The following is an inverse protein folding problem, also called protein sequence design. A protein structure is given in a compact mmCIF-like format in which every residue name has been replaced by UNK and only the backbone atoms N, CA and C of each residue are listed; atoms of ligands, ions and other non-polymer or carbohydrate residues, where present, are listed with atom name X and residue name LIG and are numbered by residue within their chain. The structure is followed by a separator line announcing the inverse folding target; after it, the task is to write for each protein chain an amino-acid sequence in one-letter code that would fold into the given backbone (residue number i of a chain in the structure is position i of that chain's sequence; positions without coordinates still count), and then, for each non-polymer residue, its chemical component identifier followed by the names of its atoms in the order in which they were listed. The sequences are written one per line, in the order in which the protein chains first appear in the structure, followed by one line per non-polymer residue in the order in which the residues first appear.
data_IF_946164786308
#
_entry.id   IF_946164786308
#
_cell.length_a   1.000
_cell.length_b   1.000
_cell.length_c   1.000
_cell.angle_alpha   90.00
_cell.angle_beta   90.00
_cell.angle_gamma   90.00
#
_symmetry.space_group_name_H-M   'P 1'
#
loop_
_entity.id
_entity.type
_entity.pdbx_description
1 polymer ?
#
# COMPACT_ATOMS: atom_id res chain seq x y z
N UNK A 1 2.02 28.90 -39.34
CA UNK A 1 1.94 27.23 -39.23
C UNK A 1 2.86 26.44 -38.42
N UNK A 2 4.08 26.26 -38.05
CA UNK A 2 5.07 25.65 -37.40
C UNK A 2 4.61 26.18 -35.80
N UNK A 3 4.14 27.07 -35.43
CA UNK A 3 3.71 27.04 -34.32
C UNK A 3 2.78 26.28 -33.89
N UNK A 4 1.63 26.14 -34.64
CA UNK A 4 0.62 25.39 -34.23
C UNK A 4 0.64 23.74 -34.04
N UNK A 5 1.71 23.29 -34.86
CA UNK A 5 1.71 21.91 -34.77
C UNK A 5 2.68 21.53 -33.84
N UNK A 6 3.40 22.19 -33.43
CA UNK A 6 4.01 22.17 -31.73
C UNK A 6 3.60 22.06 -30.93
N UNK A 7 2.66 22.95 -30.66
CA UNK A 7 1.09 22.98 -29.88
C UNK A 7 0.66 21.63 -29.38
N UNK A 8 0.30 21.08 -30.82
CA UNK A 8 -0.20 19.74 -30.73
C UNK A 8 0.49 18.43 -30.16
N UNK A 9 2.03 19.23 -30.81
CA UNK A 9 2.43 17.65 -30.59
C UNK A 9 2.90 17.56 -28.81
N UNK A 10 2.88 18.76 -28.30
CA UNK A 10 3.08 19.03 -26.51
C UNK A 10 1.65 18.45 -25.96
N UNK A 11 0.38 18.79 -26.39
CA UNK A 11 -0.60 18.26 -25.73
C UNK A 11 -1.20 16.78 -25.95
N UNK A 12 -0.77 16.65 -27.26
CA UNK A 12 -0.50 14.91 -27.05
C UNK A 12 0.15 13.98 -26.65
N UNK A 13 1.49 14.07 -26.60
CA UNK A 13 2.59 13.73 -25.26
C UNK A 13 2.22 14.05 -24.36
N UNK A 14 1.27 14.77 -23.75
CA UNK A 14 1.23 15.24 -22.41
C UNK A 14 -0.47 14.27 -22.15
N UNK A 15 -1.49 14.09 -22.72
CA UNK A 15 -2.26 13.41 -23.21
C UNK A 15 -1.85 12.31 -22.61
N UNK A 16 -1.12 11.75 -23.23
CA UNK A 16 -0.33 10.15 -23.41
C UNK A 16 0.29 9.97 -22.01
N UNK A 17 0.78 10.78 -21.44
CA UNK A 17 1.61 10.60 -20.10
C UNK A 17 0.55 10.43 -18.80
N UNK A 18 -0.88 11.32 -19.24
CA UNK A 18 -1.68 11.53 -18.05
C UNK A 18 -2.73 10.41 -17.91
N UNK A 19 -2.33 9.22 -19.33
CA UNK A 19 -3.25 8.63 -18.95
C UNK A 19 -2.60 7.09 -18.81
N UNK A 20 -0.73 6.97 -18.98
CA UNK A 20 0.02 6.13 -18.35
C UNK A 20 0.35 6.41 -16.91
N UNK A 21 -0.69 7.52 -16.31
CA UNK A 21 -0.69 7.99 -14.62
C UNK A 21 -1.17 7.04 -14.06
N UNK A 22 0.12 6.27 -13.36
CA UNK A 22 -0.18 6.31 -11.56
C UNK A 22 0.39 7.55 -11.44
N UNK A 23 -1.11 8.04 -11.43
CA UNK A 23 -0.56 9.70 -10.64
C UNK A 23 -1.19 9.47 -9.14
N UNK A 24 0.06 9.20 -8.39
CA UNK A 24 0.16 9.50 -6.62
C UNK A 24 0.07 10.88 -6.65
N UNK A 25 -1.11 11.67 -5.98
CA UNK A 25 -1.39 12.65 -5.44
C UNK A 25 -0.55 12.32 -4.18
N UNK A 26 0.72 12.74 -3.82
CA UNK A 26 1.63 12.70 -2.80
C UNK A 26 1.36 14.24 -1.99
N UNK A 27 -0.27 14.22 -1.95
CA UNK A 27 -0.70 15.58 -0.92
C UNK A 27 -0.13 14.69 0.55
N UNK A 28 1.14 15.75 1.05
CA UNK A 28 1.31 16.01 2.19
C UNK A 28 -0.01 16.75 2.36
N UNK A 29 -0.81 16.61 3.29
CA UNK A 29 -1.74 16.94 3.95
C UNK A 29 -1.78 15.92 5.51
N UNK A 30 -1.45 16.02 6.65
CA UNK A 30 -1.87 15.52 8.16
C UNK A 30 -3.29 15.09 7.40
N UNK A 31 -3.84 14.08 7.24
CA UNK A 31 -5.31 13.41 7.70
C UNK A 31 -5.90 13.96 9.30
N UNK A 32 -5.91 15.20 9.04
CA UNK A 32 -6.79 16.03 10.43
C UNK A 32 -7.59 15.22 11.20
N UNK A 33 -7.94 15.09 12.03
CA UNK A 33 -8.59 14.57 12.96
C UNK A 33 -9.87 14.04 12.77
N UNK A 34 -10.15 13.27 11.97
CA UNK A 34 -11.43 13.25 11.59
C UNK A 34 -12.64 12.14 12.28
N UNK A 35 -13.28 12.82 13.19
CA UNK A 35 -14.06 12.95 14.04
C UNK A 35 -15.41 13.33 13.00
N UNK A 36 -15.40 12.14 12.03
CA UNK A 36 -16.70 12.68 11.14
C UNK A 36 -16.83 10.81 9.93
N UNK A 37 -17.21 11.14 8.81
CA UNK A 37 -17.67 9.80 8.05
C UNK A 37 -17.12 9.68 6.93
N UNK A 38 -15.67 8.49 6.97
CA UNK A 38 -15.40 8.08 6.29
C UNK A 38 -15.94 7.07 5.32
N UNK A 39 -16.95 7.35 5.08
CA UNK A 39 -18.08 7.22 3.95
C UNK A 39 -17.03 7.03 2.06
N UNK A 40 -16.72 5.28 2.32
CA UNK A 40 -16.13 5.37 0.31
C UNK A 40 -14.30 5.66 0.73
N UNK A 41 -13.36 5.55 2.26
CA UNK A 41 -12.55 5.13 2.63
C UNK A 41 -12.13 3.33 2.40
N UNK A 42 -11.32 3.13 2.30
CA UNK A 42 -11.02 1.89 2.18
C UNK A 42 -9.95 1.58 3.47
N UNK A 43 -10.08 1.01 4.71
CA UNK A 43 -8.70 1.17 4.97
C UNK A 43 -8.42 -0.41 5.63
N UNK A 44 -6.89 -0.09 5.25
CA UNK A 44 -6.31 -1.74 5.09
C UNK A 44 -5.64 -1.85 6.65
N UNK A 45 -6.06 -2.86 7.64
CA UNK A 45 -5.49 -2.82 8.90
C UNK A 45 -4.62 -4.28 8.60
N UNK A 46 -3.12 -3.85 9.78
CA UNK A 46 -2.31 -5.17 9.53
C UNK A 46 -1.66 -4.67 10.88
N UNK A 47 -1.33 -6.15 11.39
CA UNK A 47 -0.71 -5.84 12.99
C UNK A 47 1.14 -5.42 12.21
N UNK A 48 1.75 -5.00 13.31
CA UNK A 48 2.92 -4.88 13.53
C UNK A 48 3.57 -5.83 13.89
N UNK A 49 4.80 -6.64 12.98
CA UNK A 49 5.72 -7.21 12.92
C UNK A 49 6.31 -7.37 13.46
N UNK A 50 7.79 -5.91 13.58
CA UNK A 50 8.56 -5.95 13.76
C UNK A 50 8.99 -6.03 14.92
N UNK A 51 10.38 -6.06 15.84
CA UNK A 51 10.71 -6.14 16.58
C UNK A 51 10.69 -4.70 17.18
N UNK A 52 10.29 -4.48 18.51
CA UNK A 52 10.07 -2.82 19.04
C UNK A 52 11.63 -3.38 19.83
N UNK A 53 12.62 -2.26 19.66
CA UNK A 53 13.49 -1.67 20.18
C UNK A 53 13.08 -1.53 22.12
N UNK A 54 14.64 -1.39 22.69
CA UNK A 54 13.77 -1.84 24.14
C UNK A 54 13.68 -0.26 24.94
N UNK A 55 13.72 0.71 23.88
CA UNK A 55 13.19 2.22 24.20
C UNK A 55 11.75 2.62 23.79
N UNK A 56 11.27 1.81 22.58
CA UNK A 56 9.87 1.55 22.33
C UNK A 56 8.96 0.48 23.08
N UNK A 57 9.92 -0.52 23.64
CA UNK A 57 9.05 -1.20 24.50
C UNK A 57 8.66 -0.86 25.76
N UNK A 58 9.12 0.02 26.28
CA UNK A 58 9.03 0.93 27.73
C UNK A 58 7.88 2.22 27.26
N UNK A 59 7.59 2.33 26.37
CA UNK A 59 6.39 3.41 25.90
C UNK A 59 5.16 2.61 25.54
N UNK A 60 4.76 1.55 25.75
CA UNK A 60 3.53 1.01 25.50
C UNK A 60 2.33 0.64 27.01
N UNK A 61 0.97 1.32 26.47
CA UNK A 61 0.18 1.52 27.22
C UNK A 61 -0.44 1.17 26.96
N UNK A 62 -1.11 -0.19 27.25
CA UNK A 62 -1.75 -0.84 26.71
C UNK A 62 -1.56 -1.35 25.16
N UNK A 63 -2.13 -2.80 25.08
CA UNK A 63 -2.17 -3.15 23.44
C UNK A 63 -3.06 -2.96 23.00
N UNK A 64 -3.07 -1.94 22.04
CA UNK A 64 -4.08 -2.06 20.58
C UNK A 64 -4.44 -3.39 20.08
N UNK A 65 -5.41 -3.83 19.99
CA UNK A 65 -6.01 -4.71 19.46
C UNK A 65 -6.37 -4.28 17.90
N UNK A 66 -6.11 -5.61 16.78
CA UNK A 66 -6.60 -5.47 15.39
C UNK A 66 -8.55 -5.21 15.29
N UNK A 67 -9.00 -5.46 15.78
CA UNK A 67 -9.88 -6.34 15.80
C UNK A 67 -10.67 -4.53 16.81
N UNK A 68 -10.13 -3.73 17.45
CA UNK A 68 -10.56 -2.17 18.39
C UNK A 68 -10.50 -1.23 16.98
N UNK A 69 -9.20 -1.27 16.38
CA UNK A 69 -9.11 -0.54 15.00
C UNK A 69 -9.90 -0.55 14.15
N UNK A 70 -10.12 -1.85 13.62
CA UNK A 70 -11.27 -2.46 13.15
C UNK A 70 -12.54 -1.76 13.03
N UNK A 71 -13.25 -2.17 14.60
CA UNK A 71 -14.55 -1.66 14.75
C UNK A 71 -14.76 -0.01 14.48
N UNK A 72 -13.36 0.76 15.32
CA UNK A 72 -13.54 2.09 14.88
C UNK A 72 -13.72 2.52 13.59
N UNK A 73 -13.06 1.95 12.74
CA UNK A 73 -12.98 2.39 11.12
C UNK A 73 -14.22 1.74 10.46
N UNK A 74 -14.86 0.55 10.80
CA UNK A 74 -16.03 0.42 10.73
C UNK A 74 -17.34 1.07 11.25
N UNK A 75 -17.14 1.59 12.06
CA UNK A 75 -18.35 2.70 12.67
C UNK A 75 -18.54 3.96 12.08
N UNK A 76 -17.15 4.54 11.68
CA UNK A 76 -16.87 5.58 11.07
C UNK A 76 -17.78 5.31 8.94
N UNK A 77 -18.12 4.27 8.97
CA UNK A 77 -18.32 3.83 7.54
C UNK A 77 -17.52 3.36 6.65
N UNK A 78 -16.41 3.42 6.83
CA UNK A 78 -15.18 2.82 6.07
C UNK A 78 -15.14 1.30 5.73
N UNK A 79 -14.83 0.77 4.62
CA UNK A 79 -14.75 -0.41 4.36
C UNK A 79 -13.42 -0.88 4.95
N UNK A 80 -13.19 -2.03 6.14
CA UNK A 80 -12.23 -2.25 6.49
C UNK A 80 -11.48 -3.81 5.48
N UNK A 81 -10.32 -3.83 5.68
CA UNK A 81 -9.61 -4.93 4.83
C UNK A 81 -8.78 -5.60 6.11
N UNK A 82 -8.80 -6.57 6.53
CA UNK A 82 -7.72 -7.10 7.50
C UNK A 82 -6.29 -7.76 7.07
N UNK A 83 -5.23 -7.81 7.00
CA UNK A 83 -4.20 -8.68 6.36
C UNK A 83 -3.11 -9.17 7.85
N UNK A 84 -3.14 -9.86 7.22
CA UNK A 84 -1.83 -11.01 7.72
C UNK A 84 -0.51 -11.35 7.39
N UNK A 85 0.34 -10.63 8.49
CA UNK A 85 2.01 -10.22 8.06
C UNK A 85 2.36 -11.37 8.88
N UNK A 86 1.67 -12.10 9.42
CA UNK A 86 2.25 -13.37 10.27
C UNK A 86 2.41 -14.39 9.30
N UNK A 87 1.10 -14.87 8.34
CA UNK A 87 0.70 -15.79 7.68
C UNK A 87 0.92 -15.34 6.08
N UNK A 88 1.88 -14.47 5.97
CA UNK A 88 2.36 -14.42 4.75
C UNK A 88 2.01 -15.46 3.39
N UNK A 89 2.02 -17.07 3.57
CA UNK A 89 1.96 -17.73 2.86
C UNK A 89 0.42 -17.83 1.87
N UNK A 90 -0.34 -17.09 2.56
CA UNK A 90 -1.67 -17.03 1.98
C UNK A 90 -1.90 -15.90 1.01
N UNK A 91 -0.64 -15.48 0.37
CA UNK A 91 -0.58 -14.90 -0.89
C UNK A 91 0.62 -14.62 -2.04
N UNK A 92 1.06 -16.22 -1.70
CA UNK A 92 2.27 -16.26 -2.17
C UNK A 92 1.71 -16.44 -4.07
N UNK A 93 0.58 -17.00 -4.19
CA UNK A 93 -0.67 -17.36 -5.29
C UNK A 93 -0.93 -16.22 -6.20
N UNK A 94 -1.10 -14.93 -5.26
CA UNK A 94 -2.07 -13.54 -4.73
C UNK A 94 -3.42 -13.62 -4.77
N UNK A 95 -4.00 -13.14 -3.91
CA UNK A 95 -5.45 -13.30 -3.06
C UNK A 95 -5.88 -11.41 -3.19
N UNK A 96 -7.19 -12.21 -4.18
CA UNK A 96 -8.18 -10.84 -4.48
C UNK A 96 -9.17 -10.81 -3.10
N UNK A 97 -9.21 -9.51 -2.31
CA UNK A 97 -10.09 -9.12 -1.32
C UNK A 97 -11.23 -7.61 -2.02
N UNK A 98 -12.17 -8.34 -1.83
CA UNK A 98 -13.41 -6.98 -2.62
C UNK A 98 -13.37 -6.35 -1.07
N UNK A 99 -13.13 -5.26 -1.26
CA UNK A 99 -13.36 -4.05 -0.40
C UNK A 99 -14.25 -2.56 -1.16
N UNK A 100 -15.63 -2.95 -0.52
CA UNK A 100 -16.75 -2.42 -1.10
C UNK A 100 -16.72 -2.25 -2.62
N UNK A 101 -16.79 -1.26 -2.72
CA UNK A 101 -16.56 -1.12 -4.56
C UNK A 101 -15.07 -1.38 -5.31
N UNK A 102 -14.28 -1.71 -4.59
CA UNK A 102 -12.91 -2.00 -5.34
C UNK A 102 -12.48 -3.29 -4.67
N UNK A 103 -11.44 -3.63 -5.90
CA UNK A 103 -10.74 -5.21 -5.34
C UNK A 103 -9.34 -4.27 -5.03
N UNK A 104 -9.24 -5.20 -4.18
CA UNK A 104 -7.89 -5.30 -3.84
C UNK A 104 -7.02 -6.46 -3.79
N UNK A 105 -6.11 -6.84 -4.59
CA UNK A 105 -4.86 -7.66 -5.07
C UNK A 105 -3.97 -7.53 -4.08
N UNK A 106 -3.88 -8.92 -2.90
CA UNK A 106 -2.47 -8.78 -2.26
C UNK A 106 -1.38 -9.82 -2.18
N UNK A 107 -0.33 -9.54 -2.61
CA UNK A 107 0.88 -10.57 -3.12
C UNK A 107 1.92 -10.72 -2.26
N UNK A 108 2.45 -11.57 -2.02
CA UNK A 108 3.98 -11.69 -0.79
C UNK A 108 4.98 -12.09 -2.65
N UNK A 109 6.28 -11.46 -1.73
CA UNK A 109 6.95 -11.81 -2.74
C UNK A 109 8.21 -12.06 -1.20
N UNK A 110 8.92 -12.91 -1.10
CA UNK A 110 9.90 -13.65 0.04
C UNK A 110 11.57 -13.50 -0.50
N UNK A 111 11.25 -13.67 -2.25
CA UNK A 111 12.68 -14.16 -2.70
C UNK A 111 12.63 -13.63 -3.84
N UNK A 112 13.57 -13.44 -4.37
CA UNK A 112 14.08 -12.79 -5.72
C UNK A 112 13.53 -14.24 -6.48
N UNK A 113 13.76 -15.74 -6.70
CA UNK A 113 13.28 -16.88 -6.79
C UNK A 113 11.70 -15.99 -7.55
N UNK A 114 10.38 -15.61 -6.48
CA UNK A 114 9.22 -15.12 -6.69
C UNK A 114 8.89 -14.05 -7.17
N UNK A 115 9.82 -13.26 -7.94
CA UNK A 115 9.90 -12.18 -8.87
C UNK A 115 9.24 -12.91 -10.07
N UNK A 116 9.65 -14.06 -10.97
CA UNK A 116 8.77 -14.35 -11.91
C UNK A 116 7.14 -15.19 -11.41
N UNK A 117 7.21 -15.39 -10.27
CA UNK A 117 5.61 -16.00 -10.05
C UNK A 117 4.85 -14.74 -9.63
N UNK A 118 4.89 -13.72 -8.97
CA UNK A 118 4.34 -12.58 -8.95
C UNK A 118 3.73 -11.85 -10.45
N UNK A 119 4.65 -11.38 -11.30
CA UNK A 119 4.11 -11.36 -12.65
C UNK A 119 3.06 -11.76 -13.18
N UNK A 120 2.90 -13.19 -12.80
CA UNK A 120 1.47 -13.96 -13.56
C UNK A 120 0.43 -13.37 -12.75
N UNK A 121 0.80 -13.46 -11.20
CA UNK A 121 -0.09 -13.06 -10.54
C UNK A 121 -0.65 -11.66 -10.51
N UNK A 122 0.26 -10.25 -10.93
CA UNK A 122 -0.19 -9.49 -11.69
C UNK A 122 -1.00 -9.16 -12.80
N UNK A 123 -0.53 -10.51 -13.48
CA UNK A 123 -1.35 -10.34 -14.99
C UNK A 123 -2.95 -10.58 -14.25
N UNK A 124 -2.98 -11.83 -13.43
CA UNK A 124 -4.39 -11.84 -12.74
C UNK A 124 -4.89 -11.01 -12.87
N UNK A 125 -4.46 -10.17 -11.51
CA UNK A 125 -5.00 -9.28 -11.09
C UNK A 125 -5.61 -8.16 -12.27
N UNK A 126 -4.74 -7.84 -13.21
CA UNK A 126 -5.20 -7.16 -14.14
C UNK A 126 -6.35 -7.38 -14.92
N UNK A 127 -6.55 -8.38 -15.15
CA UNK A 127 -7.23 -9.37 -15.94
C UNK A 127 -8.85 -9.09 -15.31
N UNK A 128 -8.79 -9.49 -13.59
CA UNK A 128 -9.52 -9.47 -12.58
C UNK A 128 -10.07 -7.69 -12.41
N UNK A 129 -9.55 -6.94 -13.19
CA UNK A 129 -9.74 -5.44 -12.84
C UNK A 129 -9.65 -4.69 -11.50
N UNK A 130 -8.76 -5.73 -10.83
CA UNK A 130 -8.16 -5.08 -9.76
C UNK A 130 -7.84 -3.83 -9.45
N UNK A 131 -8.27 -3.08 -8.55
CA UNK A 131 -8.45 -1.41 -8.25
C UNK A 131 -6.87 -1.22 -8.07
N UNK A 132 -6.66 -2.19 -6.99
CA UNK A 132 -4.95 -1.59 -6.11
C UNK A 132 -4.46 -3.11 -5.57
N UNK A 133 -3.17 -3.03 -5.60
CA UNK A 133 -1.95 -3.98 -6.10
C UNK A 133 -1.32 -4.01 -4.26
N UNK A 134 -1.31 -4.48 -3.73
CA UNK A 134 -0.67 -4.57 -2.19
C UNK A 134 0.58 -5.55 -2.23
N UNK A 135 1.87 -5.23 -1.74
CA UNK A 135 2.92 -6.41 -1.71
C UNK A 135 3.30 -6.31 -0.84
N UNK A 136 3.60 -7.99 0.04
CA UNK A 136 4.00 -7.85 1.36
C UNK A 136 5.52 -8.13 0.70
N UNK A 137 6.55 -7.62 1.63
CA UNK A 137 7.78 -8.45 1.29
C UNK A 137 8.67 -8.03 3.01
N UNK A 138 9.78 -8.95 2.93
CA UNK A 138 10.53 -8.63 3.86
C UNK A 138 11.38 -7.22 3.89
N UNK A 139 11.69 -7.09 2.85
CA UNK A 139 12.39 -5.92 2.42
C UNK A 139 11.78 -5.03 0.56
N UNK A 140 11.74 -3.94 0.73
CA UNK A 140 11.50 -3.16 -0.63
C UNK A 140 12.18 -3.29 -1.83
N UNK A 141 13.63 -3.53 -1.20
CA UNK A 141 15.03 -2.97 -2.06
C UNK A 141 14.85 -4.88 -2.42
N UNK A 142 14.08 -5.82 -2.43
CA UNK A 142 13.91 -7.18 -2.96
C UNK A 142 13.26 -6.59 -4.37
N UNK A 143 12.14 -6.27 -4.53
CA UNK A 143 11.45 -5.77 -5.77
C UNK A 143 12.66 -4.92 -6.45
N UNK A 144 13.41 -4.15 -6.05
CA UNK A 144 14.09 -3.18 -7.07
C UNK A 144 15.64 -3.89 -7.99
N UNK A 145 15.72 -5.26 -7.05
CA UNK A 145 16.76 -5.76 -7.29
C UNK A 145 15.94 -6.66 -8.29
N UNK A 146 14.51 -7.01 -8.32
CA UNK A 146 14.34 -7.27 -9.78
C UNK A 146 14.08 -7.04 -11.13
N UNK A 147 14.17 -7.73 -12.09
CA UNK A 147 14.09 -7.34 -13.59
C UNK A 147 12.50 -6.75 -13.79
N UNK A 148 11.70 -6.72 -12.85
CA UNK A 148 10.27 -6.79 -13.20
C UNK A 148 9.89 -5.38 -12.10
N UNK A 149 10.69 -5.29 -11.34
CA UNK A 149 10.56 -3.67 -10.47
C UNK A 149 9.68 -3.47 -9.46
N UNK A 150 8.92 -2.41 -9.58
CA UNK A 150 7.58 -2.27 -8.99
C UNK A 150 6.23 -2.51 -9.98
N UNK A 151 6.68 -2.92 -11.25
CA UNK A 151 5.63 -2.50 -11.75
C UNK A 151 4.24 -2.87 -11.77
N UNK A 152 3.15 -2.54 -11.47
CA UNK A 152 1.60 -2.80 -11.60
C UNK A 152 1.85 -3.34 -10.13
N UNK A 153 2.66 -2.23 -8.87
CA UNK A 153 2.38 -2.32 -7.29
C UNK A 153 2.10 -1.27 -6.50
N UNK A 154 0.96 -1.04 -6.26
CA UNK A 154 0.51 -0.01 -5.89
C UNK A 154 1.31 0.70 -4.51
N UNK A 155 1.15 -0.36 -3.49
CA UNK A 155 1.70 -0.33 -2.16
C UNK A 155 2.41 -1.45 -1.77
N UNK A 156 3.21 -1.05 -1.12
CA UNK A 156 4.39 -2.27 -0.72
C UNK A 156 4.58 -1.93 0.81
N UNK A 157 4.13 -2.90 1.68
CA UNK A 157 4.50 -3.28 2.92
C UNK A 157 5.90 -4.25 3.48
N UNK A 158 7.11 -3.48 3.83
CA UNK A 158 7.70 -4.44 4.38
C UNK A 158 8.13 -4.81 5.75
N UNK A 159 7.89 -6.00 5.95
CA UNK A 159 7.94 -6.33 7.18
C UNK A 159 9.83 -6.22 8.17
N UNK A 160 10.00 -6.09 7.51
CA UNK A 160 11.60 -6.13 8.28
C UNK A 160 12.39 -4.08 7.83
N UNK A 161 11.96 -4.10 9.56
CA UNK A 161 13.16 -1.93 8.98
C UNK A 161 14.24 -2.29 8.62
N UNK A 162 14.50 -1.79 7.38
CA UNK A 162 16.21 -1.17 7.33
C UNK A 162 16.29 0.10 7.78
N UNK A 163 17.34 -0.27 8.53
CA UNK A 163 17.94 1.15 9.05
C UNK A 163 18.71 2.32 8.27
N UNK A 164 18.56 1.63 6.99
CA UNK A 164 18.70 2.54 5.63
C UNK A 164 17.80 3.20 5.02
N UNK A 165 17.57 4.17 5.88
CA UNK A 165 16.64 5.91 4.99
C UNK A 165 16.07 5.43 4.21
N UNK A 166 14.85 4.52 3.70
CA UNK A 166 13.48 4.29 3.32
C UNK A 166 12.83 4.91 4.22
N UNK A 167 12.64 6.13 4.69
CA UNK A 167 11.95 6.51 5.49
C UNK A 167 10.80 6.66 4.33
N UNK A 168 9.24 6.30 5.00
CA UNK A 168 8.48 6.06 4.30
C UNK A 168 7.95 7.08 2.94
N UNK A 169 7.92 6.23 2.25
CA UNK A 169 8.89 6.85 0.63
C UNK A 169 8.47 6.09 -0.68
N UNK A 170 8.18 6.74 -1.75
CA UNK A 170 7.95 6.29 -3.30
C UNK A 170 8.76 5.28 -3.45
N UNK A 171 8.44 3.88 -3.76
CA UNK A 171 9.95 3.03 -4.22
C UNK A 171 9.45 3.32 -6.04
N UNK A 172 9.67 3.73 -6.68
CA UNK A 172 9.13 4.34 -8.42
C UNK A 172 7.67 4.65 -8.39
N UNK A 173 6.66 3.52 -8.55
CA UNK A 173 5.23 3.95 -8.78
C UNK A 173 4.75 3.48 -7.58
N UNK A 174 5.20 2.83 -6.48
CA UNK A 174 4.64 1.66 -5.12
C UNK A 174 4.78 2.24 -3.87
N UNK A 175 3.62 2.77 -3.00
CA UNK A 175 3.71 3.23 -1.87
C UNK A 175 4.49 2.68 -0.88
N UNK A 176 5.63 2.51 -0.30
CA UNK A 176 6.57 1.33 0.64
C UNK A 176 6.09 2.62 2.16
N UNK A 177 5.76 1.30 2.74
CA UNK A 177 5.39 1.54 4.19
C UNK A 177 5.97 0.23 5.59
N UNK A 178 6.83 0.48 6.19
CA UNK A 178 7.47 -0.57 6.96
C UNK A 178 6.06 -0.94 8.13
N UNK A 179 6.34 -2.00 8.24
CA UNK A 179 5.33 -2.53 9.39
C UNK A 179 5.57 -2.11 10.47
N UNK A 180 4.58 -1.61 11.46
CA UNK A 180 5.32 -0.68 13.14
C UNK A 180 5.83 -2.23 13.65
N UNK A 181 5.98 -1.80 15.35
CA UNK A 181 6.77 -2.97 16.10
C UNK A 181 5.37 -3.82 16.25
N UNK A 182 5.92 -5.03 17.12
CA UNK A 182 4.74 -5.70 17.58
C UNK A 182 3.78 -5.19 18.72
N UNK A 183 2.35 -5.28 18.58
CA UNK A 183 1.91 -4.23 19.77
C UNK A 183 1.31 -3.23 19.52
N UNK A 184 1.71 -2.96 18.16
CA UNK A 184 1.33 -1.36 17.44
C UNK A 184 0.44 -1.87 16.27
N UNK A 185 -0.38 -0.76 15.39
CA UNK A 185 -1.48 -1.63 13.94
C UNK A 185 -1.52 -0.77 13.16
N UNK A 186 -0.66 -0.99 11.94
CA UNK A 186 -0.45 -0.23 10.80
C UNK A 186 -1.88 0.06 10.05
N UNK A 187 -1.74 1.21 9.53
CA UNK A 187 -3.51 1.05 8.94
C UNK A 187 -3.18 1.80 7.85
N UNK A 188 -3.44 1.10 6.13
CA UNK A 188 -2.71 2.31 4.92
C UNK A 188 -4.37 2.60 4.83
N UNK A 189 -5.17 3.98 4.68
CA UNK A 189 -6.06 4.64 3.98
C UNK A 189 -6.46 4.88 2.88
N UNK A 190 -7.25 4.54 1.89
CA UNK A 190 -7.01 4.58 0.52
C UNK A 190 -8.49 5.78 0.60
N UNK A 191 -8.49 6.73 0.35
CA UNK A 191 -9.84 7.88 -0.42
C UNK A 191 -10.23 7.44 -1.60
N UNK A 192 -11.70 7.95 -1.68
CA UNK A 192 -12.40 7.43 -2.81
C UNK A 192 -11.63 8.26 -4.24
N UNK A 193 -10.94 9.38 -3.92
CA UNK A 193 -10.23 9.96 -4.96
C UNK A 193 -9.11 9.00 -5.30
N UNK A 194 -8.59 7.91 -4.97
CA UNK A 194 -7.64 6.91 -4.90
C UNK A 194 -6.36 7.65 -4.51
N UNK A 195 -6.25 8.23 -3.36
CA UNK A 195 -5.29 8.65 -2.40
C UNK A 195 -4.68 7.77 -1.32
N UNK A 196 -3.55 7.33 -0.73
CA UNK A 196 -2.88 6.54 -0.02
C UNK A 196 -2.33 7.11 0.87
N UNK A 197 -2.77 6.78 1.86
CA UNK A 197 -1.82 7.12 3.40
C UNK A 197 -1.61 5.85 4.20
N UNK A 198 -1.05 6.10 4.65
CA UNK A 198 -0.62 5.22 6.26
C UNK A 198 -0.31 5.96 7.46
N UNK A 199 -1.07 5.43 8.43
CA UNK A 199 -0.80 5.45 9.74
C UNK A 199 -0.56 4.70 10.89
N UNK A 200 0.27 4.69 12.06
CA UNK A 200 0.89 4.20 13.15
C UNK A 200 -0.47 4.64 14.01
N UNK A 201 -0.84 2.96 14.67
CA UNK A 201 -2.11 3.13 16.11
C UNK A 201 -1.02 2.66 17.10
N UNK A 202 -0.91 3.03 18.05
CA UNK A 202 -0.41 2.82 19.45
C UNK A 202 -1.18 2.27 20.33
#
# INVERSE_FOLDING_TARGET
MVFVALIFVVISGGIWYINVGHNWNTAATTIDDATGSMEGYTAIVFDGVDIPTVEEAAATTKPVTRYSVLASYHEKNATVVSLDLINTALYDEGLIVKAGSKRIGVLCVDSLEDASMYQNSIRAFERQEVDFVVCITPDAQLLCSSSVGVNGIDIVISTQRNTSSVLDGTLGSAYCVDSPCVGKIGVILISPSNVVSSKVIS
#
